data_IF_203419838876
#
_entry.id   IF_203419838876
#
_cell.length_a   1.000
_cell.length_b   1.000
_cell.length_c   1.000
_cell.angle_alpha   90.00
_cell.angle_beta   90.00
_cell.angle_gamma   90.00
#
_symmetry.space_group_name_H-M   'P 1'
#
loop_
_entity.id
_entity.type
_entity.pdbx_description
1 polymer ?
#
# COMPACT_ATOMS: atom_id res chain seq x y z
N UNK A 1 55.51 9.41 8.25
CA UNK A 1 55.56 11.18 8.78
C UNK A 1 54.62 11.50 7.45
N UNK A 2 53.57 11.02 7.48
CA UNK A 2 52.61 12.22 6.22
C UNK A 2 50.75 12.09 6.65
N UNK A 3 50.64 12.62 8.31
CA UNK A 3 49.04 12.02 8.20
C UNK A 3 48.70 13.49 8.31
N UNK A 4 49.00 14.37 9.37
CA UNK A 4 48.37 15.61 9.66
C UNK A 4 48.67 16.97 9.62
N UNK A 5 49.92 16.93 8.79
CA UNK A 5 50.56 18.25 8.47
C UNK A 5 50.48 18.96 8.93
N UNK A 6 50.32 19.08 9.91
CA UNK A 6 50.16 20.57 11.59
C UNK A 6 51.43 20.08 11.56
N UNK A 7 52.30 21.00 11.94
CA UNK A 7 53.66 21.18 13.16
C UNK A 7 52.78 22.92 14.07
N UNK A 8 52.63 22.75 15.30
CA UNK A 8 52.99 21.17 16.19
C UNK A 8 52.05 19.66 15.77
N UNK A 9 52.39 18.80 16.18
CA UNK A 9 52.12 17.82 16.13
C UNK A 9 50.28 17.60 17.10
N UNK A 10 49.44 17.14 16.38
CA UNK A 10 47.97 17.15 17.09
C UNK A 10 47.82 16.48 18.12
N UNK A 11 47.64 16.16 19.58
CA UNK A 11 47.26 15.01 20.44
C UNK A 11 45.74 14.98 20.72
N UNK A 12 45.36 14.38 20.89
CA UNK A 12 43.92 13.88 21.58
C UNK A 12 43.79 12.24 22.11
N UNK A 13 42.49 12.40 22.97
CA UNK A 13 42.39 10.94 23.36
C UNK A 13 41.42 10.39 22.25
N UNK A 14 41.63 9.17 21.91
CA UNK A 14 41.23 7.52 21.15
C UNK A 14 39.78 7.49 21.87
N UNK A 15 38.99 8.15 20.46
CA UNK A 15 37.33 7.85 21.37
C UNK A 15 36.73 6.12 20.44
N UNK A 16 37.50 6.20 19.44
CA UNK A 16 37.16 4.98 18.38
C UNK A 16 37.86 4.42 16.89
N UNK A 17 37.18 3.59 16.26
CA UNK A 17 37.64 3.52 14.85
C UNK A 17 36.51 2.97 14.20
N UNK A 18 36.29 3.39 12.96
CA UNK A 18 35.43 3.27 11.81
C UNK A 18 36.14 1.63 10.94
N UNK A 19 35.08 0.87 11.12
CA UNK A 19 35.02 -0.02 9.70
C UNK A 19 36.20 0.10 8.59
N UNK A 20 36.28 0.99 7.83
CA UNK A 20 37.71 1.39 7.08
C UNK A 20 38.90 1.76 7.60
N UNK A 21 38.83 1.66 8.81
CA UNK A 21 40.64 2.10 9.71
C UNK A 21 40.56 3.42 10.02
N UNK A 22 39.86 4.56 10.03
CA UNK A 22 39.94 5.46 10.34
C UNK A 22 39.90 5.41 12.15
N UNK A 23 40.94 6.32 12.63
CA UNK A 23 40.87 6.93 14.40
C UNK A 23 40.40 7.97 14.19
N UNK A 24 39.27 7.95 15.36
CA UNK A 24 39.02 9.32 16.06
C UNK A 24 39.32 9.12 17.32
N UNK A 25 39.87 10.80 17.19
CA UNK A 25 40.44 11.25 18.44
C UNK A 25 39.87 13.15 19.04
N UNK A 26 39.60 12.93 20.22
CA UNK A 26 39.38 14.47 21.28
C UNK A 26 40.48 15.20 21.67
N UNK A 27 39.85 16.04 22.07
CA UNK A 27 41.24 16.89 22.74
C UNK A 27 39.88 18.24 23.21
N UNK A 28 39.54 18.39 24.45
CA UNK A 28 38.48 19.57 24.38
C UNK A 28 39.12 21.04 25.06
N UNK A 29 40.46 20.33 25.76
CA UNK A 29 41.38 21.31 26.54
C UNK A 29 42.45 22.19 25.98
N UNK A 30 42.83 21.56 24.78
CA UNK A 30 44.31 22.04 24.04
C UNK A 30 43.97 22.64 23.14
N UNK A 31 42.70 22.37 22.22
CA UNK A 31 42.18 22.88 21.16
C UNK A 31 40.92 23.71 21.22
N UNK A 32 40.40 25.01 20.36
CA UNK A 32 39.51 25.44 20.39
C UNK A 32 38.68 24.76 19.39
N UNK A 33 36.95 25.12 19.56
CA UNK A 33 36.10 24.53 18.79
C UNK A 33 36.21 24.42 17.60
N UNK A 34 35.57 23.79 17.11
CA UNK A 34 35.96 23.35 15.47
C UNK A 34 37.42 22.87 15.11
N UNK A 35 38.51 22.56 15.75
CA UNK A 35 39.62 21.98 16.07
C UNK A 35 39.65 21.12 17.06
N UNK A 36 39.04 20.85 18.11
CA UNK A 36 38.74 19.83 19.07
C UNK A 36 38.42 17.87 18.86
N UNK A 37 37.86 18.43 17.64
CA UNK A 37 37.84 17.07 16.80
C UNK A 37 38.67 16.69 16.03
N UNK A 38 39.36 15.20 15.84
CA UNK A 38 40.40 14.87 14.65
C UNK A 38 40.00 13.82 14.17
N UNK A 39 40.52 13.27 13.26
CA UNK A 39 40.58 11.96 12.55
C UNK A 39 42.13 11.79 12.03
N UNK A 40 42.26 10.65 11.71
CA UNK A 40 43.64 9.84 11.33
C UNK A 40 42.99 9.02 10.50
N UNK A 41 43.10 8.80 8.94
CA UNK A 41 42.87 8.08 8.19
C UNK A 41 43.54 6.86 8.35
N UNK A 42 42.99 6.05 7.69
CA UNK A 42 42.85 4.41 7.65
C UNK A 42 44.20 4.93 6.37
N UNK A 43 43.85 4.73 5.35
CA UNK A 43 44.43 4.83 4.06
C UNK A 43 45.10 6.65 4.06
N UNK A 44 46.13 6.62 4.39
CA UNK A 44 47.35 8.06 4.77
C UNK A 44 47.41 8.14 2.94
N UNK A 45 47.79 7.93 1.75
CA UNK A 45 47.73 7.99 0.47
C UNK A 45 46.65 8.37 -0.50
N UNK A 46 45.40 7.96 0.10
CA UNK A 46 43.87 8.32 -0.52
C UNK A 46 43.06 8.59 0.26
N UNK A 47 42.89 9.52 1.06
CA UNK A 47 41.87 9.81 1.97
C UNK A 47 41.31 11.00 1.50
N UNK A 48 40.00 10.70 1.83
CA UNK A 48 38.47 11.86 0.81
C UNK A 48 38.04 12.19 2.18
N UNK A 49 37.31 13.57 2.44
CA UNK A 49 36.65 13.51 3.78
C UNK A 49 35.16 12.58 3.43
N UNK A 50 34.90 12.75 2.36
CA UNK A 50 33.50 11.53 2.46
C UNK A 50 34.08 9.96 2.37
N UNK A 51 34.99 9.33 2.56
CA UNK A 51 35.61 8.55 3.42
C UNK A 51 35.28 8.32 4.78
N UNK A 52 34.85 9.00 5.32
CA UNK A 52 34.00 9.04 6.90
C UNK A 52 33.01 8.73 6.88
N UNK A 53 32.26 7.41 7.47
CA UNK A 53 31.24 7.33 6.72
C UNK A 53 30.11 7.84 8.23
N UNK A 54 28.98 7.92 7.78
CA UNK A 54 28.06 8.78 8.21
C UNK A 54 27.92 8.67 9.81
N UNK A 55 27.80 7.64 10.18
CA UNK A 55 28.03 7.44 11.61
C UNK A 55 28.85 8.47 12.45
N UNK A 56 29.83 8.38 12.30
CA UNK A 56 31.21 9.17 12.63
C UNK A 56 31.27 10.64 12.15
N UNK A 57 30.36 11.00 11.15
CA UNK A 57 30.21 11.95 10.06
C UNK A 57 29.44 13.18 11.29
N UNK A 58 28.68 12.54 11.62
CA UNK A 58 27.69 13.92 12.69
C UNK A 58 28.35 14.32 13.77
N UNK A 59 29.11 13.26 14.68
CA UNK A 59 30.20 13.31 16.00
C UNK A 59 31.09 14.38 15.33
N UNK A 60 31.92 14.25 14.46
CA UNK A 60 33.10 14.81 13.37
C UNK A 60 32.51 16.18 13.53
N UNK A 61 31.41 16.50 12.72
CA UNK A 61 30.89 18.49 12.92
C UNK A 61 30.38 18.57 14.37
N UNK A 62 30.22 17.91 14.90
CA UNK A 62 29.93 18.71 16.02
C UNK A 62 28.28 18.83 15.85
N UNK A 63 27.40 17.75 15.57
CA UNK A 63 25.95 17.56 14.77
C UNK A 63 25.66 16.65 16.52
N UNK A 64 26.27 15.78 16.88
CA UNK A 64 26.36 15.51 17.80
C UNK A 64 27.29 15.29 18.87
N UNK A 65 27.20 14.98 20.19
CA UNK A 65 28.08 15.05 20.96
C UNK A 65 28.43 13.61 21.36
N UNK A 66 27.68 12.63 20.98
CA UNK A 66 27.84 11.30 21.32
C UNK A 66 28.49 10.70 20.17
N UNK A 67 30.18 10.04 20.58
CA UNK A 67 30.43 9.40 19.36
C UNK A 67 29.47 7.95 19.52
N UNK A 68 29.73 7.51 17.80
CA UNK A 68 29.28 6.26 18.17
C UNK A 68 29.65 5.08 18.72
N UNK A 69 30.91 5.26 19.29
CA UNK A 69 31.59 3.95 20.40
C UNK A 69 30.62 4.07 21.96
N UNK A 70 29.78 4.92 21.55
CA UNK A 70 29.50 5.44 23.13
C UNK A 70 27.85 5.52 22.85
N UNK A 71 27.18 5.35 21.91
CA UNK A 71 25.82 5.81 21.42
C UNK A 71 25.22 4.51 21.99
N UNK A 72 25.16 3.47 22.63
CA UNK A 72 24.50 2.47 23.13
C UNK A 72 24.32 2.74 24.57
N UNK A 73 25.57 2.83 25.02
CA UNK A 73 25.20 3.37 26.30
C UNK A 73 24.38 4.23 26.68
N UNK A 74 24.99 5.77 25.95
CA UNK A 74 23.88 6.87 25.66
C UNK A 74 22.51 6.73 25.75
N UNK A 75 22.00 6.12 25.05
CA UNK A 75 20.66 5.49 25.07
C UNK A 75 20.54 4.73 26.16
N UNK A 76 20.84 3.68 26.33
CA UNK A 76 20.53 3.00 27.33
C UNK A 76 20.53 4.35 28.76
N UNK A 77 21.05 5.54 29.15
CA UNK A 77 20.98 6.30 30.03
C UNK A 77 19.69 7.15 29.72
N UNK A 78 19.68 7.83 28.77
CA UNK A 78 18.35 8.68 28.08
C UNK A 78 17.07 8.36 28.48
N UNK A 79 17.07 6.46 27.87
CA UNK A 79 15.80 5.80 28.14
C UNK A 79 15.36 5.81 29.49
N UNK A 80 15.90 5.53 30.86
CA UNK A 80 15.87 5.75 31.85
C UNK A 80 15.05 7.11 32.22
N UNK A 81 15.66 8.10 31.99
CA UNK A 81 14.44 9.28 32.15
C UNK A 81 13.29 8.96 31.41
N UNK A 82 12.94 8.55 30.52
CA UNK A 82 11.73 8.52 29.52
C UNK A 82 10.07 7.63 30.63
N UNK A 83 9.97 8.42 30.54
CA UNK A 83 8.47 8.60 31.19
C UNK A 83 7.64 7.56 30.60
N UNK A 84 7.37 6.54 30.66
CA UNK A 84 6.11 5.36 29.88
C UNK A 84 4.74 5.77 30.78
N UNK A 85 3.75 6.75 29.15
CA UNK A 85 2.81 6.76 29.28
C UNK A 85 1.54 6.22 29.72
N UNK A 86 2.19 4.96 28.72
CA UNK A 86 0.80 3.84 28.07
C UNK A 86 1.73 2.19 27.82
N UNK A 87 1.18 1.42 28.50
CA UNK A 87 2.02 0.09 28.05
C UNK A 87 1.65 -0.11 26.52
N UNK A 88 2.62 -0.67 25.86
CA UNK A 88 2.58 -0.91 24.43
C UNK A 88 2.61 -3.07 25.05
N UNK A 89 1.83 -3.38 24.04
CA UNK A 89 1.85 -5.19 24.11
C UNK A 89 2.64 -5.45 23.04
N UNK A 90 3.50 -4.69 22.32
CA UNK A 90 4.36 -4.92 21.23
C UNK A 90 5.88 -5.12 22.46
N UNK A 91 6.57 -6.36 21.73
CA UNK A 91 7.37 -6.51 22.55
C UNK A 91 9.03 -5.80 22.16
N UNK A 92 8.61 -4.49 21.70
CA UNK A 92 9.95 -3.32 20.74
C UNK A 92 9.14 -2.30 21.41
N UNK A 93 10.64 -1.32 21.83
CA UNK A 93 10.47 -0.03 23.07
C UNK A 93 10.23 0.78 22.13
N UNK A 94 11.27 0.80 21.02
CA UNK A 94 10.89 1.99 20.22
C UNK A 94 9.34 1.99 18.93
N UNK A 95 9.37 3.25 18.38
CA UNK A 95 8.25 3.24 17.18
C UNK A 95 8.35 2.86 15.58
N UNK A 96 9.69 2.64 16.05
CA UNK A 96 10.11 2.63 14.48
C UNK A 96 9.94 0.58 14.07
N UNK A 97 9.35 -0.07 14.90
CA UNK A 97 9.05 -1.64 15.15
C UNK A 97 10.70 -2.40 15.06
N UNK A 98 10.48 -3.35 14.79
CA UNK A 98 12.05 -4.72 14.88
C UNK A 98 13.26 -4.31 13.90
N UNK A 99 13.85 -3.72 13.91
CA UNK A 99 15.09 -3.23 13.65
C UNK A 99 16.23 -4.00 13.54
N UNK A 100 16.70 -4.78 12.37
CA UNK A 100 17.94 -5.62 12.81
C UNK A 100 19.12 -4.55 13.21
N UNK A 101 19.73 -5.18 13.81
CA UNK A 101 21.59 -5.08 14.09
C UNK A 101 22.14 -4.66 13.45
N UNK A 102 22.17 -5.06 11.72
CA UNK A 102 22.87 -4.54 10.66
C UNK A 102 21.60 -4.49 9.51
N UNK A 103 22.02 -3.09 8.86
CA UNK A 103 20.92 -3.36 7.60
C UNK A 103 21.13 -4.59 6.75
N UNK A 104 21.04 -5.86 7.04
CA UNK A 104 21.75 -7.18 6.04
C UNK A 104 20.38 -7.43 6.08
N UNK A 105 19.21 -7.33 5.00
CA UNK A 105 18.41 -7.99 4.03
C UNK A 105 18.93 -9.06 3.91
N UNK A 106 19.75 -9.77 4.26
CA UNK A 106 20.08 -11.43 3.74
C UNK A 106 20.86 -11.68 2.29
N UNK A 107 20.96 -10.25 1.68
CA UNK A 107 21.19 -10.26 0.59
C UNK A 107 20.14 -9.95 -0.14
N UNK A 108 18.60 -9.77 0.11
CA UNK A 108 17.66 -9.99 -0.66
C UNK A 108 17.67 -8.34 -1.24
N UNK A 109 16.71 -8.36 -2.56
CA UNK A 109 16.38 -6.96 -2.65
C UNK A 109 15.48 -6.51 -1.83
N UNK A 110 15.17 -5.38 -1.98
CA UNK A 110 13.98 -4.84 -1.30
C UNK A 110 12.68 -5.54 -2.65
N UNK A 111 11.91 -6.07 -1.50
CA UNK A 111 10.73 -6.73 -2.82
C UNK A 111 9.86 -5.38 -3.41
N UNK A 112 9.92 -4.36 -3.06
CA UNK A 112 8.81 -3.33 -3.33
C UNK A 112 9.51 -2.72 -4.70
N UNK A 113 10.78 -2.95 -4.70
CA UNK A 113 11.65 -2.70 -5.97
C UNK A 113 11.62 -3.47 -7.16
N UNK A 114 10.85 -4.91 -6.42
CA UNK A 114 10.96 -6.22 -7.38
C UNK A 114 9.31 -5.83 -8.08
N UNK A 115 9.50 -5.47 -8.91
CA UNK A 115 7.51 -4.85 -9.89
C UNK A 115 7.62 -5.39 -11.12
N UNK A 116 6.37 -5.45 -11.68
CA UNK A 116 6.22 -5.54 -13.02
C UNK A 116 6.58 -4.73 -13.43
N UNK A 117 7.30 -4.40 -14.40
CA UNK A 117 7.54 -3.35 -15.79
C UNK A 117 6.10 -2.89 -16.47
N UNK A 118 5.00 -3.79 -16.52
CA UNK A 118 4.20 -3.40 -17.46
C UNK A 118 2.98 -4.63 -17.01
N UNK A 119 1.89 -4.56 -17.52
CA UNK A 119 0.81 -5.24 -17.34
C UNK A 119 1.23 -6.33 -18.23
N UNK A 120 0.88 -7.68 -17.31
CA UNK A 120 1.47 -9.05 -17.75
C UNK A 120 3.02 -9.28 -18.59
N UNK A 121 3.69 -8.23 -18.29
CA UNK A 121 5.49 -8.13 -18.83
C UNK A 121 6.49 -8.88 -17.75
N UNK A 122 6.36 -8.66 -16.28
CA UNK A 122 6.86 -8.87 -15.07
C UNK A 122 7.99 -8.04 -15.30
N UNK A 123 9.47 -8.30 -14.99
CA UNK A 123 10.60 -7.71 -15.02
C UNK A 123 11.61 -8.39 -15.17
N UNK A 124 12.25 -8.00 -16.62
CA UNK A 124 13.48 -9.26 -17.02
C UNK A 124 14.71 -8.40 -16.52
N UNK A 125 14.86 -7.18 -15.82
CA UNK A 125 16.02 -6.83 -14.89
C UNK A 125 16.19 -7.70 -13.74
N UNK A 126 15.31 -8.30 -12.86
CA UNK A 126 15.30 -8.88 -12.01
C UNK A 126 14.74 -10.19 -11.82
N UNK A 127 14.36 -10.87 -13.65
CA UNK A 127 13.98 -12.01 -13.18
C UNK A 127 12.84 -12.61 -12.97
N UNK A 128 11.54 -11.82 -12.72
CA UNK A 128 10.38 -11.93 -12.71
C UNK A 128 9.76 -11.86 -13.87
N UNK A 129 9.21 -13.29 -13.78
CA UNK A 129 8.42 -14.05 -15.23
C UNK A 129 6.97 -12.94 -15.42
N UNK A 130 6.59 -12.74 -17.02
CA UNK A 130 5.37 -12.53 -17.04
C UNK A 130 4.24 -12.37 -16.26
N UNK A 131 3.18 -12.08 -16.15
CA UNK A 131 2.24 -12.38 -15.04
C UNK A 131 2.40 -12.98 -13.91
N UNK A 132 3.64 -12.74 -13.31
CA UNK A 132 3.93 -13.01 -11.94
C UNK A 132 3.18 -12.09 -10.74
N UNK A 133 2.79 -12.52 -9.85
CA UNK A 133 2.24 -11.96 -8.78
C UNK A 133 3.10 -10.99 -8.11
N UNK A 134 3.08 -9.63 -7.57
CA UNK A 134 4.02 -8.87 -7.10
C UNK A 134 3.71 -9.30 -5.88
N UNK A 135 4.92 -9.59 -5.37
CA UNK A 135 5.86 -9.88 -3.85
C UNK A 135 5.27 -8.93 -2.72
N UNK A 136 4.69 -7.74 -3.09
CA UNK A 136 4.30 -6.76 -2.20
C UNK A 136 3.11 -6.77 -1.32
N UNK A 137 2.82 -6.33 -0.93
CA UNK A 137 1.37 -5.79 0.19
C UNK A 137 0.83 -5.14 -0.66
N UNK A 138 -0.45 -5.64 -1.31
CA UNK A 138 -1.30 -4.21 -1.85
C UNK A 138 -2.86 -4.09 -0.92
N UNK A 139 -2.85 -3.20 -0.72
CA UNK A 139 -4.20 -2.10 -0.06
C UNK A 139 -5.34 -3.31 -0.21
N UNK A 140 -6.15 -3.42 0.43
CA UNK A 140 -7.80 -4.12 0.16
C UNK A 140 -8.48 -2.65 -1.02
N UNK A 141 -9.25 -3.38 -1.83
CA UNK A 141 -9.67 -2.42 -2.95
C UNK A 141 -9.12 -1.95 -4.15
N UNK A 142 -7.72 -2.38 -3.93
CA UNK A 142 -6.81 -2.00 -4.85
C UNK A 142 -7.36 -3.12 -6.08
N UNK A 143 -7.80 -2.61 -7.14
CA UNK A 143 -7.39 -3.60 -8.37
C UNK A 143 -6.22 -4.28 -8.81
N UNK A 144 -4.90 -4.28 -7.98
CA UNK A 144 -3.91 -5.12 -7.85
C UNK A 144 -4.51 -5.90 -6.66
N UNK A 145 -5.04 -6.29 -5.95
CA UNK A 145 -5.39 -7.01 -5.00
C UNK A 145 -6.15 -7.89 -5.50
N UNK A 146 -5.78 -9.51 -5.77
CA UNK A 146 -6.91 -10.36 -5.92
C UNK A 146 -7.85 -10.87 -5.07
N UNK A 147 -7.67 -10.27 -4.13
CA UNK A 147 -9.11 -10.40 -2.96
C UNK A 147 -9.93 -9.09 -3.27
N UNK A 148 -9.38 -8.13 -3.96
CA UNK A 148 -10.28 -7.30 -4.42
C UNK A 148 -10.79 -7.14 -5.92
N UNK A 149 -10.32 -8.00 -6.98
CA UNK A 149 -10.88 -8.59 -8.10
C UNK A 149 -11.73 -9.23 -7.88
N UNK A 150 -12.98 -8.69 -8.54
CA UNK A 150 -14.32 -9.34 -8.68
C UNK A 150 -14.67 -10.53 -9.65
N UNK A 151 -14.55 -11.92 -9.38
CA UNK A 151 -14.84 -12.56 -10.89
C UNK A 151 -15.91 -12.03 -11.51
N UNK A 152 -16.11 -12.75 -12.97
CA UNK A 152 -16.85 -12.79 -13.77
C UNK A 152 -18.03 -13.53 -13.27
N UNK A 153 -19.12 -13.01 -13.15
CA UNK A 153 -20.36 -13.79 -13.09
C UNK A 153 -21.06 -13.77 -13.82
N UNK A 154 -21.50 -14.91 -14.80
CA UNK A 154 -22.66 -14.21 -15.49
C UNK A 154 -24.18 -14.93 -15.07
N UNK A 155 -24.85 -14.19 -15.36
CA UNK A 155 -26.42 -14.22 -14.89
C UNK A 155 -26.90 -15.50 -15.33
N UNK A 156 -26.71 -15.57 -16.74
CA UNK A 156 -27.77 -16.72 -17.26
C UNK A 156 -27.30 -16.91 -19.16
N UNK A 157 -27.82 -17.71 -19.95
CA UNK A 157 -27.44 -18.09 -21.22
C UNK A 157 -28.71 -17.23 -21.90
N UNK A 158 -28.74 -17.05 -23.15
CA UNK A 158 -29.80 -16.93 -24.34
C UNK A 158 -30.24 -18.02 -24.83
N UNK A 159 -28.93 -18.59 -24.95
CA UNK A 159 -29.61 -20.59 -25.35
C UNK A 159 -29.93 -21.27 -24.48
N UNK A 160 -30.40 -22.22 -24.84
CA UNK A 160 -30.95 -23.39 -23.73
C UNK A 160 -29.62 -23.97 -23.87
N UNK A 161 -28.70 -24.17 -24.53
CA UNK A 161 -27.32 -25.07 -24.72
C UNK A 161 -26.41 -24.24 -23.92
N UNK A 162 -26.07 -23.14 -23.08
CA UNK A 162 -25.22 -21.90 -22.78
C UNK A 162 -24.40 -21.27 -23.07
N UNK A 163 -25.01 -21.13 -24.41
CA UNK A 163 -23.81 -21.02 -25.45
C UNK A 163 -23.97 -19.33 -25.05
N UNK A 164 -24.74 -18.72 -25.56
CA UNK A 164 -24.59 -16.85 -25.43
C UNK A 164 -25.02 -16.54 -24.11
N UNK A 165 -23.88 -16.54 -23.29
CA UNK A 165 -23.89 -16.56 -21.66
C UNK A 165 -24.00 -14.61 -21.43
N UNK A 166 -24.70 -14.35 -20.40
CA UNK A 166 -24.49 -12.84 -20.72
C UNK A 166 -24.34 -12.18 -18.67
N UNK A 167 -23.53 -11.26 -18.98
CA UNK A 167 -23.47 -10.94 -17.14
C UNK A 167 -24.59 -9.55 -17.22
N UNK A 168 -25.45 -9.62 -17.64
CA UNK A 168 -26.50 -8.04 -17.61
C UNK A 168 -27.26 -8.35 -18.47
N UNK A 169 -28.70 -7.89 -18.15
CA UNK A 169 -29.86 -7.50 -19.11
C UNK A 169 -29.23 -7.31 -20.75
N UNK A 170 -28.74 -5.57 -19.70
CA UNK A 170 -28.19 -4.46 -21.35
C UNK A 170 -27.64 -5.86 -22.56
N UNK A 171 -26.68 -7.13 -21.66
CA UNK A 171 -25.79 -7.33 -22.74
C UNK A 171 -26.38 -8.18 -22.96
N UNK A 172 -27.84 -9.10 -22.48
CA UNK A 172 -28.34 -10.32 -23.52
C UNK A 172 -28.96 -9.51 -24.23
N UNK A 173 -29.74 -8.22 -24.35
CA UNK A 173 -30.07 -7.25 -25.23
C UNK A 173 -29.00 -7.02 -26.82
N UNK A 174 -27.84 -6.37 -26.23
CA UNK A 174 -27.00 -6.44 -27.20
C UNK A 174 -26.40 -7.62 -27.71
N UNK A 175 -26.89 -9.15 -27.32
CA UNK A 175 -26.51 -9.77 -27.90
C UNK A 175 -28.12 -10.95 -28.93
N UNK A 176 -28.57 -10.65 -28.46
CA UNK A 176 -30.02 -10.70 -29.01
C UNK A 176 -29.96 -10.27 -30.74
N UNK A 177 -30.54 -11.29 -31.63
CA UNK A 177 -30.99 -10.61 -33.47
C UNK A 177 -31.52 -9.92 -33.82
N UNK A 178 -31.82 -9.05 -34.36
CA UNK A 178 -32.79 -7.91 -34.53
C UNK A 178 -34.23 -8.93 -34.49
N UNK A 179 -34.34 -9.95 -35.07
CA UNK A 179 -36.06 -10.83 -35.11
C UNK A 179 -36.52 -11.09 -33.66
N UNK A 180 -35.44 -11.18 -33.16
CA UNK A 180 -35.45 -11.92 -31.42
C UNK A 180 -36.16 -10.79 -30.69
N UNK A 181 -35.77 -9.62 -30.95
CA UNK A 181 -35.62 -8.19 -30.52
C UNK A 181 -37.20 -8.17 -30.83
N UNK A 182 -37.76 -7.97 -32.37
CA UNK A 182 -38.97 -7.83 -32.64
C UNK A 182 -39.93 -8.92 -32.18
N UNK A 183 -39.72 -10.02 -32.09
CA UNK A 183 -40.58 -11.05 -31.66
C UNK A 183 -40.69 -10.86 -29.52
N UNK A 184 -39.93 -10.60 -29.18
CA UNK A 184 -40.30 -10.22 -27.73
C UNK A 184 -41.44 -8.67 -27.96
N UNK A 185 -41.01 -8.16 -28.35
CA UNK A 185 -41.32 -6.44 -28.47
C UNK A 185 -43.22 -6.69 -29.17
N UNK A 186 -43.52 -7.86 -30.09
CA UNK A 186 -44.73 -8.42 -30.41
C UNK A 186 -44.88 -9.26 -29.43
N UNK A 187 -44.81 -10.02 -28.58
CA UNK A 187 -44.95 -10.39 -27.20
C UNK A 187 -45.94 -9.35 -26.26
N UNK A 188 -44.75 -8.40 -25.97
CA UNK A 188 -45.31 -7.28 -25.20
C UNK A 188 -46.23 -6.86 -25.35
N UNK A 189 -46.49 -6.28 -26.44
CA UNK A 189 -47.65 -6.05 -27.06
C UNK A 189 -48.92 -6.58 -27.07
N UNK A 190 -48.75 -7.57 -27.40
CA UNK A 190 -49.86 -8.78 -27.14
C UNK A 190 -50.30 -8.95 -26.02
N UNK A 191 -49.37 -9.17 -24.93
CA UNK A 191 -49.65 -9.31 -23.33
C UNK A 191 -50.62 -7.79 -23.19
N UNK A 192 -50.04 -6.84 -23.52
CA UNK A 192 -50.51 -5.24 -23.15
C UNK A 192 -52.49 -5.27 -23.76
N UNK A 193 -52.47 -5.87 -24.78
CA UNK A 193 -53.37 -5.63 -25.31
C UNK A 193 -54.60 -6.56 -24.07
N UNK A 194 -54.24 -7.90 -24.02
CA UNK A 194 -54.67 -8.58 -23.26
C UNK A 194 -55.27 -8.44 -21.93
N UNK A 195 -54.29 -7.45 -21.36
CA UNK A 195 -54.38 -6.88 -20.29
C UNK A 195 -55.44 -5.54 -20.28
N UNK A 196 -55.52 -5.46 -21.22
CA UNK A 196 -56.28 -3.82 -21.68
C UNK A 196 -57.83 -4.72 -21.70
N UNK A 197 -57.89 -5.78 -22.79
CA UNK A 197 -59.39 -6.36 -22.74
C UNK A 197 -59.74 -6.84 -21.25
N UNK A 198 -58.92 -7.69 -20.56
CA UNK A 198 -59.28 -7.88 -19.50
C UNK A 198 -59.58 -6.78 -17.95
N UNK A 199 -59.25 -5.67 -18.45
CA UNK A 199 -59.60 -4.44 -17.38
C UNK A 199 -60.92 -4.17 -18.40
N UNK A 200 -61.13 -4.19 -19.37
CA UNK A 200 -62.49 -3.29 -19.82
C UNK A 200 -63.34 -4.37 -19.66
N UNK A 201 -63.22 -5.64 -19.53
CA UNK A 201 -64.60 -6.59 -18.94
C UNK A 201 -64.28 -6.41 -17.67
N UNK A 202 -63.56 -6.60 -16.79
CA UNK A 202 -63.56 -6.52 -15.29
C UNK A 202 -64.51 -4.70 -14.91
N UNK A 203 -63.96 -3.38 -15.64
CA UNK A 203 -64.82 -2.27 -15.64
C UNK A 203 -66.55 -2.36 -15.98
N UNK A 204 -66.32 -3.55 -17.39
CA UNK A 204 -67.85 -3.69 -17.65
C UNK A 204 -68.54 -4.66 -16.31
N UNK A 205 -67.95 -6.04 -15.60
CA UNK A 205 -68.74 -6.10 -14.61
C UNK A 205 -68.74 -5.34 -13.20
N UNK A 206 -67.68 -4.86 -12.76
CA UNK A 206 -67.98 -3.53 -11.89
C UNK A 206 -69.13 -2.93 -12.35
N UNK A 207 -69.41 -2.44 -13.81
CA UNK A 207 -70.40 -1.16 -13.66
C UNK A 207 -71.67 -1.73 -14.03
N UNK A 208 -72.03 -3.17 -13.80
CA UNK A 208 -72.79 -4.39 -14.16
C UNK A 208 -73.55 -4.20 -12.56
N UNK A 209 -72.36 -4.74 -11.53
CA UNK A 209 -72.85 -5.07 -10.35
C UNK A 209 -72.77 -3.48 -9.32
N UNK A 210 -72.51 -2.03 -10.03
CA UNK A 210 -73.14 -1.11 -9.59
C UNK A 210 -74.66 -1.01 -10.49
N UNK A 211 -74.96 -0.87 -10.89
CA UNK A 211 -76.30 -0.86 -11.97
C UNK A 211 -77.71 -2.17 -11.37
N UNK A 212 -76.63 -3.64 -10.48
CA UNK A 212 -77.99 -4.43 -10.08
C UNK A 212 -77.84 -4.10 -8.24
N UNK A 213 -76.92 -3.19 -7.97
CA UNK A 213 -77.18 -2.36 -7.22
C UNK A 213 -78.16 -1.64 -6.88
N UNK A 214 -78.83 -0.80 -7.46
CA UNK A 214 -80.08 -0.18 -8.14
C UNK A 214 -81.16 -0.38 -7.08
N UNK A 215 -81.46 1.21 -5.98
CA UNK A 215 -83.20 1.51 -5.78
C UNK A 215 -83.52 0.50 -4.20
N UNK A 216 -82.23 0.84 -3.26
CA UNK A 216 -82.99 0.95 -1.89
C UNK A 216 -83.92 2.11 -1.62
N UNK A 217 -85.14 2.50 -1.52
CA UNK A 217 -85.91 3.10 -1.43
C UNK A 217 -86.10 3.79 0.20
N UNK A 218 -86.03 4.81 0.10
CA UNK A 218 -85.73 5.55 1.40
C UNK A 218 -87.36 5.08 2.33
N UNK A 219 -86.82 4.94 3.55
CA UNK A 219 -88.38 4.61 4.46
C UNK A 219 -88.35 4.31 5.39
N UNK A 220 -88.78 4.92 6.65
CA UNK A 220 -89.04 4.77 8.27
C UNK A 220 -87.83 5.82 8.88
N UNK A 221 -87.76 6.46 9.91
CA UNK A 221 -88.92 6.83 10.57
C UNK A 221 -89.37 6.12 11.62
#
# INVERSE_FOLDING_TARGET
MYTNGDYPFKFGTFIGSDAAGNRYYENRVDYPFGQHRLVEPGDIHNFDSASIPPEWHGWMTSMNDTPPSAEEEYFKEANKNIRQLDHSSTGIDHAVGHQEEVFNFHHLHNLSQVRSRGYGIGNPIVGLPPDAKDSYYTQPGSPYNAASIRPRVNIGSLDADGGRAYKSEKWAERLRTPEEKAAIERSKLDALKKDIETEKMNAMRRKMALAARGAGTVAGA
#
